data_IF_815015226218
#
_entry.id   IF_815015226218
#
_cell.length_a   1.000
_cell.length_b   1.000
_cell.length_c   1.000
_cell.angle_alpha   90.00
_cell.angle_beta   90.00
_cell.angle_gamma   90.00
#
_symmetry.space_group_name_H-M   'P 1'
#
loop_
_entity.id
_entity.type
_entity.pdbx_description
1 polymer ?
#
# COMPACT_ATOMS: atom_id res chain seq x y z
N UNK A 1 6.36 22.30 4.97
CA UNK A 1 6.39 20.67 5.00
C UNK A 1 5.02 19.98 5.52
N UNK A 2 4.10 20.24 5.42
CA UNK A 2 3.35 19.68 6.79
C UNK A 2 3.92 18.74 7.64
N UNK A 3 4.09 18.81 8.55
CA UNK A 3 4.72 18.37 10.60
C UNK A 3 4.17 16.90 10.32
N UNK A 4 2.95 17.11 10.58
CA UNK A 4 2.31 15.58 10.59
C UNK A 4 2.39 14.48 9.22
N UNK A 5 3.17 15.06 8.04
CA UNK A 5 3.33 13.91 6.76
C UNK A 5 4.53 13.99 7.24
N UNK A 6 5.85 14.17 8.01
CA UNK A 6 6.74 13.57 8.19
C UNK A 6 7.19 13.46 9.78
N UNK A 7 5.92 13.20 10.71
CA UNK A 7 5.91 12.98 11.69
C UNK A 7 6.46 11.53 12.41
N UNK A 8 7.12 10.98 13.68
CA UNK A 8 7.85 10.12 13.35
C UNK A 8 7.05 8.69 13.06
N UNK A 9 8.26 7.87 12.43
CA UNK A 9 7.75 6.55 11.96
C UNK A 9 8.27 6.14 13.19
N UNK A 10 7.18 5.18 13.59
CA UNK A 10 7.12 4.60 15.28
C UNK A 10 8.40 3.59 15.52
N UNK A 11 8.34 2.45 14.47
CA UNK A 11 8.74 1.41 14.47
C UNK A 11 8.65 0.86 12.70
N UNK A 12 10.53 0.21 12.52
CA UNK A 12 10.64 -0.85 11.48
C UNK A 12 11.84 0.26 11.23
N UNK A 13 12.74 0.97 11.50
CA UNK A 13 13.70 1.46 10.76
C UNK A 13 14.97 -0.07 10.88
N UNK A 14 14.63 -1.10 11.35
CA UNK A 14 15.29 -1.95 11.46
C UNK A 14 15.09 -2.70 10.46
N UNK A 15 13.95 -2.64 9.64
CA UNK A 15 13.54 -3.71 8.83
C UNK A 15 13.59 -2.95 7.15
N UNK A 16 13.98 -1.97 6.51
CA UNK A 16 14.18 -1.55 5.36
C UNK A 16 15.38 -1.20 5.38
N UNK A 17 16.18 -2.08 4.66
CA UNK A 17 17.91 -2.23 4.22
C UNK A 17 17.66 -0.94 3.20
N UNK A 18 19.05 0.35 3.37
CA UNK A 18 18.91 0.78 2.53
C UNK A 18 20.45 0.97 2.19
N UNK A 19 20.93 0.81 1.03
CA UNK A 19 22.07 0.94 0.38
C UNK A 19 22.21 2.31 -0.57
N UNK A 20 23.14 2.78 -0.30
CA UNK A 20 23.97 3.85 -1.09
C UNK A 20 24.64 3.42 -2.38
N UNK A 21 23.79 4.23 -3.18
CA UNK A 21 24.37 3.82 -4.53
C UNK A 21 25.93 4.25 -4.75
N UNK A 22 26.92 3.42 -4.76
CA UNK A 22 28.58 3.99 -5.25
C UNK A 22 28.16 4.54 -6.84
N UNK A 23 29.02 5.34 -7.35
CA UNK A 23 28.93 5.80 -8.38
C UNK A 23 27.32 6.06 -9.27
N UNK A 24 26.83 6.80 -8.69
CA UNK A 24 25.53 7.43 -9.56
C UNK A 24 24.47 6.61 -10.16
N UNK A 25 24.23 5.20 -9.49
CA UNK A 25 23.84 4.40 -9.49
C UNK A 25 22.12 4.41 -9.36
N UNK A 26 21.92 5.73 -7.75
CA UNK A 26 20.76 5.30 -7.05
C UNK A 26 21.18 5.40 -5.86
N UNK A 27 19.85 4.88 -5.52
CA UNK A 27 19.88 4.79 -3.40
C UNK A 27 18.70 3.41 -3.67
N UNK A 28 19.28 2.18 -3.47
CA UNK A 28 18.59 1.20 -3.46
C UNK A 28 17.81 0.82 -1.52
N UNK A 29 16.57 0.36 -2.22
CA UNK A 29 16.16 0.30 -0.65
C UNK A 29 15.32 -1.29 -1.43
N UNK A 30 15.78 -1.94 0.25
CA UNK A 30 14.83 -3.39 -0.01
C UNK A 30 13.56 -3.48 1.67
N UNK A 31 12.76 -3.83 0.74
CA UNK A 31 11.40 -3.91 1.90
C UNK A 31 11.27 -5.01 1.75
N UNK A 32 11.49 -6.03 3.30
CA UNK A 32 11.51 -7.26 3.36
C UNK A 32 10.42 -8.05 3.48
N UNK A 33 10.01 -9.37 3.41
CA UNK A 33 8.80 -10.18 3.33
C UNK A 33 8.52 -9.60 4.86
N UNK A 34 6.90 -9.22 5.05
CA UNK A 34 6.33 -8.93 5.95
C UNK A 34 5.24 -9.63 6.80
N UNK A 35 5.17 -10.80 6.27
CA UNK A 35 4.50 -11.74 6.58
C UNK A 35 5.13 -13.10 7.97
N UNK A 36 4.74 -13.46 8.91
CA UNK A 36 5.18 -14.86 9.70
C UNK A 36 4.96 -16.02 9.08
N UNK A 37 5.89 -16.37 8.95
CA UNK A 37 5.78 -18.38 8.20
C UNK A 37 5.02 -19.29 8.03
N UNK A 38 4.19 -19.21 7.10
CA UNK A 38 2.85 -19.90 7.04
C UNK A 38 1.53 -19.67 7.57
N UNK A 39 1.77 -18.18 7.39
CA UNK A 39 0.82 -17.24 7.40
C UNK A 39 0.12 -16.69 6.32
N UNK A 40 0.78 -17.00 5.26
CA UNK A 40 0.33 -16.02 3.87
C UNK A 40 1.59 -16.28 2.80
N UNK A 41 1.69 -15.44 1.73
CA UNK A 41 2.75 -15.20 0.82
C UNK A 41 2.88 -13.54 0.59
N UNK A 42 3.62 -12.68 1.34
CA UNK A 42 3.90 -11.63 1.43
C UNK A 42 5.45 -11.67 0.47
N UNK A 43 5.79 -10.38 0.04
CA UNK A 43 6.68 -10.18 -1.17
C UNK A 43 7.43 -9.29 -0.87
N UNK A 44 9.00 -9.76 -0.61
CA UNK A 44 9.97 -8.13 0.16
C UNK A 44 9.83 -7.96 -1.49
N UNK A 45 10.23 -6.27 -1.47
CA UNK A 45 10.58 -5.66 -2.83
C UNK A 45 11.96 -4.99 -2.63
N UNK A 46 12.28 -5.30 -3.78
CA UNK A 46 13.65 -4.33 -3.86
C UNK A 46 13.51 -3.15 -4.86
N UNK A 47 13.86 -1.79 -4.53
CA UNK A 47 14.08 -0.75 -6.00
C UNK A 47 14.73 0.23 -5.51
N UNK A 48 15.20 0.85 -6.56
CA UNK A 48 16.60 1.96 -6.06
C UNK A 48 15.83 3.35 -6.85
N UNK A 49 16.04 4.66 -6.11
CA UNK A 49 14.99 5.44 -6.55
C UNK A 49 16.70 5.96 -7.18
N UNK A 50 16.54 6.30 -8.59
CA UNK A 50 17.18 6.60 -9.26
C UNK A 50 17.77 8.32 -9.28
N UNK A 51 17.04 8.70 -8.64
CA UNK A 51 17.25 10.33 -8.93
C UNK A 51 18.37 10.48 -7.55
N UNK A 52 18.61 9.99 -6.59
CA UNK A 52 18.88 10.17 -5.39
C UNK A 52 20.83 9.28 -5.63
N UNK A 53 21.19 9.85 -5.10
CA UNK A 53 22.99 9.56 -5.31
C UNK A 53 23.43 9.52 -3.86
N UNK A 54 22.99 9.74 -2.36
CA UNK A 54 23.43 9.19 -0.83
C UNK A 54 22.29 9.11 -0.24
N UNK A 55 22.63 8.81 0.70
CA UNK A 55 21.85 8.56 2.52
C UNK A 55 22.28 8.79 3.51
N UNK A 56 21.72 9.06 4.26
CA UNK A 56 21.75 9.90 5.78
C UNK A 56 20.55 9.38 6.64
N UNK A 57 21.21 8.71 7.76
CA UNK A 57 19.96 8.68 8.54
C UNK A 57 19.60 9.72 10.09
N UNK A 58 18.78 10.05 9.84
CA UNK A 58 18.54 10.98 10.97
C UNK A 58 17.59 11.06 11.96
N UNK A 59 17.57 11.43 13.31
CA UNK A 59 16.96 11.13 14.80
C UNK A 59 16.00 10.74 14.38
N UNK A 60 14.80 11.37 13.53
CA UNK A 60 13.75 11.06 13.44
C UNK A 60 12.65 10.03 13.14
N UNK A 61 14.01 9.10 12.67
CA UNK A 61 13.17 7.59 11.86
C UNK A 61 12.95 7.41 10.45
N UNK A 62 13.50 9.11 10.01
CA UNK A 62 13.69 9.10 8.28
C UNK A 62 15.12 9.22 7.91
N UNK A 63 15.04 8.51 6.79
CA UNK A 63 16.45 8.49 6.01
C UNK A 63 16.60 9.76 4.91
N UNK A 64 17.45 10.49 5.28
CA UNK A 64 17.32 11.71 4.02
C UNK A 64 17.88 11.06 2.94
N UNK A 65 17.74 11.82 1.52
CA UNK A 65 18.21 11.32 0.31
C UNK A 65 19.19 12.74 0.01
N UNK A 66 20.37 12.07 -0.28
CA UNK A 66 20.64 13.95 -1.44
C UNK A 66 20.27 13.37 -2.70
N UNK A 67 20.39 14.28 -3.41
CA UNK A 67 19.39 14.11 -5.15
C UNK A 67 20.46 14.94 -5.86
N UNK A 68 20.03 14.41 -7.36
CA UNK A 68 21.35 14.54 -8.05
C UNK A 68 20.48 16.61 -8.70
N UNK A 69 19.36 17.06 -7.78
CA UNK A 69 19.10 18.33 -7.86
C UNK A 69 18.73 19.37 -6.44
N UNK A 70 19.67 20.37 -6.75
CA UNK A 70 19.57 21.35 -5.33
C UNK A 70 18.13 21.44 -5.34
N UNK A 71 17.18 21.55 -6.47
CA UNK A 71 15.66 22.00 -5.73
C UNK A 71 15.11 20.47 -5.10
N UNK A 72 15.36 19.87 -5.08
CA UNK A 72 14.79 18.61 -4.80
C UNK A 72 15.45 17.68 -3.42
N UNK A 73 14.24 16.92 -2.50
CA UNK A 73 15.20 16.53 -1.30
C UNK A 73 14.51 15.32 -1.24
N UNK A 74 14.83 14.56 -1.07
CA UNK A 74 14.33 13.17 -1.11
C UNK A 74 14.05 11.99 0.72
N UNK A 75 13.37 11.74 1.27
CA UNK A 75 13.15 11.01 2.13
C UNK A 75 12.56 9.43 2.31
N UNK A 76 12.80 8.76 2.83
CA UNK A 76 13.04 7.54 2.92
C UNK A 76 11.84 7.74 4.28
N UNK A 77 10.96 7.17 4.55
CA UNK A 77 9.95 7.04 5.33
C UNK A 77 9.46 5.58 5.72
N UNK A 78 10.12 4.18 6.51
CA UNK A 78 9.33 3.52 6.53
C UNK A 78 7.78 3.13 7.28
N UNK A 79 7.01 2.96 6.78
CA UNK A 79 5.27 2.55 7.37
C UNK A 79 4.88 1.35 8.14
N UNK A 80 4.36 1.40 8.77
CA UNK A 80 3.59 0.14 9.30
C UNK A 80 3.18 -1.10 8.51
N UNK A 81 3.28 -0.46 7.23
CA UNK A 81 2.73 -2.10 6.10
C UNK A 81 3.63 -1.47 4.78
N UNK A 82 4.58 -0.82 5.03
CA UNK A 82 5.93 -0.97 3.54
C UNK A 82 6.54 0.38 4.13
N UNK A 83 7.04 0.92 2.35
CA UNK A 83 7.88 2.03 2.89
C UNK A 83 7.08 2.74 1.85
N UNK A 84 7.43 4.31 1.97
CA UNK A 84 7.28 5.90 1.69
C UNK A 84 8.26 6.74 1.32
N UNK A 85 8.78 6.72 -0.27
CA UNK A 85 9.52 8.03 -0.49
C UNK A 85 8.55 9.28 -0.48
N UNK A 86 9.03 9.70 0.29
CA UNK A 86 8.90 11.23 0.24
C UNK A 86 10.01 12.62 -0.62
N UNK A 87 9.30 12.94 -2.26
CA UNK A 87 9.72 13.99 -2.86
C UNK A 87 9.33 15.15 -2.32
N UNK A 88 9.92 16.34 -1.84
CA UNK A 88 10.41 17.57 -1.46
C UNK A 88 10.54 18.52 -3.13
N UNK A 89 9.78 19.35 -3.29
CA UNK A 89 9.85 19.86 -5.04
C UNK A 89 9.90 21.49 -4.61
N UNK A 90 11.36 21.86 -4.78
CA UNK A 90 11.54 23.37 -4.03
C UNK A 90 11.30 24.48 -5.02
N UNK A 91 11.33 24.32 -5.69
CA UNK A 91 10.62 25.75 -7.35
C UNK A 91 9.59 24.44 -8.57
N UNK A 92 9.53 26.05 -9.19
CA UNK A 92 8.86 25.46 -10.21
C UNK A 92 10.26 24.61 -11.78
N UNK A 93 11.40 24.90 -11.06
CA UNK A 93 12.40 24.68 -12.26
C UNK A 93 12.97 23.45 -12.07
N UNK A 94 12.35 22.54 -11.14
CA UNK A 94 13.00 21.19 -10.84
C UNK A 94 12.39 20.49 -11.74
N UNK A 95 12.65 19.29 -12.00
CA UNK A 95 12.24 17.93 -12.92
C UNK A 95 10.45 17.59 -12.38
N UNK A 96 9.96 17.68 -12.86
CA UNK A 96 8.82 17.15 -12.66
C UNK A 96 8.07 15.73 -12.88
N UNK A 97 9.73 15.04 -12.80
CA UNK A 97 9.76 13.32 -13.33
C UNK A 97 10.24 12.48 -12.29
N UNK A 98 9.89 11.76 -11.65
CA UNK A 98 10.61 10.68 -10.46
C UNK A 98 10.85 9.40 -11.01
N UNK A 99 11.77 8.90 -11.19
CA UNK A 99 11.86 7.49 -11.54
C UNK A 99 12.48 6.70 -10.09
N UNK A 100 11.44 5.26 -10.16
CA UNK A 100 11.95 4.17 -9.28
C UNK A 100 12.25 3.38 -10.42
N UNK A 101 13.35 1.97 -10.05
CA UNK A 101 13.74 1.25 -10.83
C UNK A 101 13.37 0.30 -10.26
N UNK A 102 12.82 -0.75 -10.47
CA UNK A 102 12.33 -2.02 -9.21
C UNK A 102 12.89 -3.36 -9.36
N UNK A 103 13.85 -4.35 -8.93
CA UNK A 103 13.95 -5.43 -9.13
C UNK A 103 12.72 -6.65 -9.23
N UNK A 104 12.21 -6.53 -10.60
CA UNK A 104 11.07 -7.62 -10.70
C UNK A 104 11.62 -8.10 -12.22
N UNK A 105 10.39 -9.47 -11.95
CA UNK A 105 10.59 -10.09 -13.06
C UNK A 105 10.39 -9.59 -14.17
N UNK A 106 11.29 -9.99 -15.39
CA UNK A 106 10.45 -9.46 -16.95
C UNK A 106 9.06 -9.63 -16.95
N UNK A 107 8.52 -8.77 -17.86
CA UNK A 107 7.29 -9.07 -18.18
C UNK A 107 6.47 -8.35 -16.67
N UNK A 108 7.06 -8.00 -15.86
CA UNK A 108 5.71 -7.35 -14.53
C UNK A 108 5.61 -6.03 -15.11
N UNK A 109 3.86 -6.08 -14.76
CA UNK A 109 3.29 -4.65 -15.60
C UNK A 109 2.25 -4.10 -13.85
N UNK A 110 2.20 -2.64 -14.47
CA UNK A 110 1.72 -1.94 -12.96
C UNK A 110 0.04 -2.12 -13.20
N UNK A 111 -0.68 -2.43 -12.46
CA UNK A 111 -1.98 -3.32 -12.79
C UNK A 111 -2.79 -2.08 -12.14
N UNK A 112 -4.33 -1.23 -12.49
CA UNK A 112 -4.51 -0.06 -11.50
C UNK A 112 -5.91 -1.12 -10.57
N UNK A 113 -5.85 -1.02 -9.76
CA UNK A 113 -6.90 -1.69 -8.72
C UNK A 113 -8.00 -0.80 -7.80
N UNK A 114 -8.63 -1.41 -7.04
CA UNK A 114 -9.42 -0.68 -6.22
C UNK A 114 -8.66 0.80 -5.15
N UNK A 115 -8.38 1.51 -5.76
CA UNK A 115 -7.71 2.60 -4.30
C UNK A 115 -5.96 2.36 -4.25
N UNK A 116 -5.68 1.69 -5.57
CA UNK A 116 -4.60 1.29 -5.68
C UNK A 116 -3.88 1.08 -6.92
N UNK A 117 -2.50 0.39 -7.04
CA UNK A 117 -1.92 0.14 -8.31
C UNK A 117 -1.20 -1.50 -7.50
N UNK A 118 -1.16 -1.95 -8.65
CA UNK A 118 -0.28 -3.30 -8.56
C UNK A 118 0.89 -3.81 -9.04
N UNK A 119 1.74 -4.32 -8.51
CA UNK A 119 2.98 -4.76 -9.68
C UNK A 119 2.52 -6.26 -9.66
N UNK A 120 2.16 -6.65 -10.84
CA UNK A 120 2.03 -7.83 -10.94
C UNK A 120 2.70 -8.73 -12.41
N UNK A 121 3.52 -9.89 -12.47
CA UNK A 121 3.68 -11.07 -13.31
C UNK A 121 2.30 -12.01 -13.52
N UNK A 122 2.37 -12.27 -14.47
CA UNK A 122 1.22 -13.32 -15.08
C UNK A 122 0.92 -14.59 -14.15
N UNK A 123 2.08 -15.28 -12.97
CA UNK A 123 1.74 -15.64 -11.92
C UNK A 123 1.15 -15.05 -10.67
N UNK A 124 1.61 -14.00 -10.48
CA UNK A 124 1.38 -13.63 -9.02
C UNK A 124 1.63 -11.65 -9.14
N UNK A 125 0.63 -11.09 -8.07
CA UNK A 125 0.98 -9.91 -7.44
C UNK A 125 2.32 -9.58 -6.95
N UNK A 126 3.28 -9.40 -6.62
CA UNK A 126 4.57 -8.59 -6.43
C UNK A 126 4.10 -7.68 -5.30
N UNK A 127 3.30 -6.77 -5.03
CA UNK A 127 3.27 -6.17 -4.32
C UNK A 127 2.10 -4.86 -4.56
N UNK A 128 1.45 -3.94 -3.38
CA UNK A 128 0.61 -2.95 -3.80
C UNK A 128 1.31 -1.20 -3.76
N UNK A 129 0.93 -0.63 -4.98
CA UNK A 129 1.70 1.00 -4.52
C UNK A 129 0.17 1.03 -4.34
N UNK A 130 0.51 2.30 -3.43
CA UNK A 130 -0.87 3.62 -3.09
C UNK A 130 -1.33 4.48 -3.90
N UNK A 131 -2.31 5.32 -4.24
CA UNK A 131 -2.63 6.21 -5.61
C UNK A 131 -1.61 7.43 -5.31
N UNK A 132 -0.94 8.10 -6.53
CA UNK A 132 0.05 8.78 -6.70
C UNK A 132 -0.66 10.34 -5.69
N UNK A 133 -0.17 10.67 -4.75
CA UNK A 133 -0.62 12.03 -4.64
C UNK A 133 0.62 13.13 -4.70
N UNK A 134 0.40 14.57 -4.49
CA UNK A 134 1.28 15.33 -4.28
C UNK A 134 0.37 16.70 -3.79
N UNK A 135 0.67 17.83 -2.77
CA UNK A 135 0.32 18.24 -2.45
C UNK A 135 1.52 19.71 -1.91
N UNK A 136 1.10 20.92 -2.54
CA UNK A 136 1.65 22.29 -2.40
C UNK A 136 2.02 22.64 -1.05
N UNK A 137 2.67 23.70 -0.97
CA UNK A 137 2.87 24.53 0.62
C UNK A 137 1.85 25.07 1.36
N UNK A 138 0.23 25.38 0.51
CA UNK A 138 -1.08 25.54 0.72
C UNK A 138 -1.55 24.46 1.36
N UNK A 139 -1.24 23.08 0.81
CA UNK A 139 -1.97 21.93 1.11
C UNK A 139 -2.93 21.76 0.20
N UNK A 140 -2.73 22.49 -1.03
CA UNK A 140 -3.57 21.86 -2.60
C UNK A 140 -3.31 20.82 -3.49
N UNK A 141 -3.86 20.14 -3.25
CA UNK A 141 -3.85 18.86 -4.79
C UNK A 141 -3.21 19.45 -6.08
N UNK A 142 -2.02 18.97 -6.14
CA UNK A 142 -0.99 19.27 -7.50
C UNK A 142 -1.18 17.75 -8.44
N UNK A 143 -1.77 18.26 -9.46
CA UNK A 143 -2.24 16.86 -10.44
C UNK A 143 -0.76 16.15 -10.57
N UNK A 144 -1.10 14.53 -10.33
CA UNK A 144 0.32 13.51 -10.47
C UNK A 144 -0.36 12.10 -10.98
N UNK A 145 0.75 11.85 -11.65
CA UNK A 145 0.12 10.05 -12.35
C UNK A 145 1.68 9.31 -12.01
N UNK A 146 1.08 7.86 -12.16
CA UNK A 146 2.19 7.15 -12.73
C UNK A 146 2.13 6.12 -13.89
N UNK A 147 3.75 6.14 -14.41
CA UNK A 147 3.53 5.07 -15.60
C UNK A 147 4.75 3.99 -15.23
N UNK A 148 4.51 3.15 -16.04
CA UNK A 148 5.08 2.19 -16.17
C UNK A 148 5.86 1.76 -16.99
N UNK A 149 7.32 1.25 -17.38
CA UNK A 149 7.97 0.56 -18.57
C UNK A 149 9.37 0.06 -18.02
N UNK A 150 9.97 -0.92 -18.52
CA UNK A 150 10.99 -1.98 -18.12
C UNK A 150 11.44 -2.68 -17.20
N UNK A 151 10.73 -2.19 -15.92
CA UNK A 151 10.53 -2.30 -14.17
C UNK A 151 11.27 -0.93 -13.57
N UNK A 152 10.59 -0.07 -14.47
CA UNK A 152 10.31 1.64 -14.10
C UNK A 152 9.28 2.04 -13.93
N UNK A 153 9.32 2.45 -12.22
CA UNK A 153 8.26 3.62 -12.14
C UNK A 153 8.80 5.17 -12.21
N UNK A 154 7.93 5.63 -12.88
CA UNK A 154 7.68 6.81 -12.67
C UNK A 154 6.54 7.82 -12.24
N UNK A 155 6.81 8.42 -11.47
CA UNK A 155 5.69 9.42 -10.95
C UNK A 155 6.00 10.83 -11.40
N UNK A 156 4.78 11.32 -12.07
CA UNK A 156 5.09 12.49 -12.98
C UNK A 156 4.28 13.53 -11.92
N UNK A 157 4.69 14.79 -11.99
CA UNK A 157 4.16 15.66 -11.02
C UNK A 157 3.94 16.69 -11.81
N UNK A 158 2.40 17.20 -12.07
CA UNK A 158 2.45 18.84 -13.13
C UNK A 158 2.84 19.61 -12.62
N UNK A 159 3.96 20.38 -12.61
CA UNK A 159 4.25 21.53 -11.88
C UNK A 159 4.00 22.81 -12.75
N UNK A 160 3.62 22.83 -13.55
CA UNK A 160 3.25 23.85 -14.71
C UNK A 160 2.15 24.89 -14.40
N UNK A 161 1.31 24.43 -13.15
CA UNK A 161 0.62 25.79 -12.98
C UNK A 161 1.10 27.02 -11.97
N UNK A 162 1.05 28.10 -12.71
CA UNK A 162 1.62 29.46 -11.75
C UNK A 162 0.53 29.32 -10.24
N UNK A 163 0.11 28.85 -10.06
CA UNK A 163 -0.97 28.94 -8.89
C UNK A 163 -0.38 27.70 -7.76
N UNK A 164 0.87 26.92 -8.24
CA UNK A 164 0.97 26.39 -6.96
C UNK A 164 2.51 27.16 -5.94
N UNK A 165 2.07 26.38 -4.90
CA UNK A 165 2.78 27.26 -3.61
C UNK A 165 3.88 26.45 -3.06
N UNK A 166 5.00 26.60 -3.27
CA UNK A 166 6.28 25.59 -3.21
C UNK A 166 6.68 25.63 -2.00
N UNK A 167 7.32 24.74 -1.35
CA UNK A 167 7.59 23.44 -1.95
C UNK A 167 6.11 21.91 -1.90
N UNK A 168 6.19 21.73 -2.91
CA UNK A 168 5.57 20.82 -3.57
C UNK A 168 6.11 19.22 -2.57
N UNK A 169 5.05 18.82 -1.91
CA UNK A 169 5.20 16.92 -1.46
C UNK A 169 4.84 16.27 -2.48
N UNK A 170 5.46 15.20 -2.63
CA UNK A 170 4.91 13.59 -3.55
C UNK A 170 5.48 12.98 -2.98
N UNK A 171 4.29 11.42 -2.94
CA UNK A 171 4.90 10.38 -2.94
C UNK A 171 5.72 9.55 -3.95
N UNK A 172 6.37 8.53 -4.21
CA UNK A 172 4.96 7.05 -4.11
C UNK A 172 5.42 6.70 -2.29
N UNK A 173 4.22 5.24 -2.18
CA UNK A 173 4.07 4.52 -1.13
C UNK A 173 3.71 3.05 -1.59
N UNK A 174 5.04 2.31 -1.13
CA UNK A 174 4.77 1.06 -1.29
C UNK A 174 4.23 0.60 0.24
N UNK A 175 2.88 -0.90 -0.10
CA UNK A 175 2.58 -1.13 0.56
C UNK A 175 2.82 -2.90 0.80
N UNK A 176 2.46 -3.52 1.53
CA UNK A 176 1.81 -5.35 1.38
C UNK A 176 0.53 -5.67 1.22
N UNK A 177 0.70 -6.45 0.41
CA UNK A 177 -0.11 -7.32 -0.18
C UNK A 177 0.27 -8.79 0.28
N UNK A 178 -0.44 -9.57 0.94
CA UNK A 178 -0.41 -11.26 1.44
C UNK A 178 -1.46 -11.43 0.55
N UNK A 179 -1.17 -12.77 0.18
CA UNK A 179 -2.02 -13.79 -0.27
C UNK A 179 -2.14 -14.94 -0.24
N UNK A 180 -3.49 -15.65 -0.53
CA UNK A 180 -4.05 -16.78 0.03
C UNK A 180 -4.94 -17.75 -1.09
N UNK A 181 -4.09 -18.67 -1.29
CA UNK A 181 -5.00 -19.36 -1.98
C UNK A 181 -6.37 -19.65 -1.77
N UNK A 182 -7.30 -20.04 -3.23
CA UNK A 182 -8.57 -20.15 -3.00
C UNK A 182 -8.53 -21.52 -4.27
N UNK A 183 -9.62 -22.23 -3.81
CA UNK A 183 -9.99 -23.44 -4.89
C UNK A 183 -11.74 -23.20 -5.85
N UNK A 184 -11.87 -22.31 -4.94
CA UNK A 184 -13.09 -21.69 -6.01
C UNK A 184 -13.05 -20.51 -6.90
N UNK A 185 -13.70 -20.65 -7.61
CA UNK A 185 -13.49 -19.37 -8.99
C UNK A 185 -13.97 -17.93 -8.40
N UNK A 186 -13.56 -16.80 -9.16
CA UNK A 186 -14.03 -15.83 -8.67
C UNK A 186 -15.54 -15.30 -7.95
N UNK A 187 -16.12 -15.73 -9.68
CA UNK A 187 -17.69 -15.59 -9.52
C UNK A 187 -18.41 -16.78 -8.21
N UNK A 188 -17.94 -18.27 -7.71
CA UNK A 188 -18.45 -18.71 -7.05
C UNK A 188 -17.92 -17.89 -5.43
N UNK A 189 -16.88 -17.44 -5.55
CA UNK A 189 -16.49 -16.87 -4.14
C UNK A 189 -17.40 -15.71 -3.97
N UNK A 190 -17.65 -14.56 -4.92
CA UNK A 190 -18.28 -13.46 -5.27
C UNK A 190 -19.86 -13.84 -4.81
N UNK A 191 -20.44 -15.31 -5.09
CA UNK A 191 -21.96 -15.16 -5.04
C UNK A 191 -21.60 -15.96 -3.71
N UNK A 192 -20.82 -16.81 -3.02
CA UNK A 192 -20.83 -17.07 -1.65
C UNK A 192 -21.12 -15.93 -0.51
N UNK A 193 -20.44 -14.80 -0.96
CA UNK A 193 -20.36 -13.55 0.42
C UNK A 193 -21.64 -12.71 -0.29
N UNK A 194 -22.02 -12.75 -1.61
CA UNK A 194 -23.17 -11.41 -1.48
C UNK A 194 -24.50 -12.64 -0.68
N UNK A 195 -24.14 -13.92 -0.98
CA UNK A 195 -25.27 -14.60 0.17
C UNK A 195 -25.49 -14.39 1.62
N UNK A 196 -24.29 -14.53 1.73
CA UNK A 196 -23.90 -14.52 3.40
C UNK A 196 -22.80 -14.10 4.05
N UNK A 197 -22.67 -12.75 3.73
CA UNK A 197 -21.51 -11.98 4.02
C UNK A 197 -20.73 -12.52 5.48
N UNK A 198 -21.23 -12.29 6.49
CA UNK A 198 -20.93 -13.15 7.83
C UNK A 198 -20.48 -14.12 8.31
N UNK A 199 -21.08 -15.27 6.61
CA UNK A 199 -20.68 -16.68 6.99
C UNK A 199 -19.38 -17.03 6.78
N UNK A 200 -18.65 -16.12 6.07
CA UNK A 200 -17.08 -16.21 5.41
C UNK A 200 -16.35 -15.47 6.06
N UNK A 201 -17.16 -14.19 6.29
CA UNK A 201 -15.87 -12.87 6.95
C UNK A 201 -15.74 -13.19 8.24
N UNK A 202 -14.35 -13.38 8.49
CA UNK A 202 -14.33 -13.75 9.84
C UNK A 202 -13.91 -12.74 11.22
N UNK A 203 -14.51 -12.02 10.97
CA UNK A 203 -14.39 -10.64 11.68
C UNK A 203 -15.98 -10.41 12.26
N UNK A 204 -16.11 -10.60 13.94
CA UNK A 204 -17.49 -10.43 14.67
C UNK A 204 -17.81 -9.07 14.39
N UNK A 205 -19.34 -8.99 14.32
CA UNK A 205 -19.93 -7.85 13.89
C UNK A 205 -20.37 -7.43 12.39
N UNK A 206 -19.86 -8.69 11.71
CA UNK A 206 -19.94 -8.50 10.14
C UNK A 206 -21.34 -8.72 9.54
N UNK A 207 -22.33 -7.54 8.67
CA UNK A 207 -23.77 -8.30 8.37
C UNK A 207 -24.17 -9.73 7.79
N UNK A 208 -25.33 -10.06 7.58
CA UNK A 208 -25.21 -10.88 7.05
C UNK A 208 -25.27 -10.89 5.93
N UNK A 209 -26.73 -9.85 5.03
CA UNK A 209 -26.09 -9.48 3.91
C UNK A 209 -24.73 -8.61 3.74
N UNK A 210 -24.13 -8.84 1.99
CA UNK A 210 -23.08 -8.39 1.84
C UNK A 210 -23.10 -6.86 1.97
N UNK A 211 -22.45 -5.97 2.46
CA UNK A 211 -21.95 -4.43 2.71
C UNK A 211 -22.53 -3.47 1.40
N UNK A 212 -23.24 -2.29 1.80
CA UNK A 212 -23.27 -1.28 0.63
C UNK A 212 -22.40 -0.55 0.57
N UNK A 213 -22.05 0.77 -0.42
CA UNK A 213 -21.18 2.11 -0.33
C UNK A 213 -22.00 2.47 0.73
N UNK A 214 -20.85 3.30 1.51
CA UNK A 214 -21.35 4.12 2.69
C UNK A 214 -21.56 3.14 3.86
N UNK A 215 -21.82 2.28 4.10
CA UNK A 215 -22.75 1.33 5.35
C UNK A 215 -21.49 1.25 6.35
N UNK A 216 -22.01 1.41 7.37
CA UNK A 216 -21.10 1.60 8.80
C UNK A 216 -21.05 -0.09 9.13
N UNK A 217 -19.87 -0.92 8.90
CA UNK A 217 -19.89 -1.98 9.96
C UNK A 217 -19.27 -2.00 11.32
N UNK A 218 -19.79 -2.08 12.40
CA UNK A 218 -19.50 -2.25 13.58
C UNK A 218 -18.75 -3.69 13.90
N UNK A 219 -17.73 -3.72 13.61
CA UNK A 219 -16.60 -4.75 13.69
C UNK A 219 -15.96 -4.47 14.78
N UNK A 220 -15.66 -5.90 15.89
CA UNK A 220 -15.31 -5.89 16.88
C UNK A 220 -14.42 -7.28 17.36
N UNK A 221 -13.39 -7.20 17.60
CA UNK A 221 -12.50 -8.57 18.03
C UNK A 221 -11.66 -8.02 19.35
N UNK A 222 -12.61 -9.04 20.73
CA UNK A 222 -12.28 -8.74 21.61
C UNK A 222 -12.85 -7.11 22.30
N UNK A 223 -12.09 -6.33 22.72
CA UNK A 223 -12.64 -5.59 23.67
C UNK A 223 -12.07 -3.73 22.08
N UNK A 224 -11.23 -4.29 21.02
CA UNK A 224 -11.01 -3.35 19.97
C UNK A 224 -12.16 -3.35 19.17
N UNK A 225 -11.95 -2.12 19.13
CA UNK A 225 -12.87 -1.53 17.90
C UNK A 225 -12.45 -1.46 16.26
N UNK A 226 -13.20 -2.09 15.64
CA UNK A 226 -12.72 -2.12 14.28
C UNK A 226 -13.80 -1.54 12.92
N UNK A 227 -14.46 -0.57 13.81
CA UNK A 227 -15.26 -0.08 12.90
C UNK A 227 -15.16 0.26 11.37
N UNK A 228 -15.49 0.10 10.20
CA UNK A 228 -15.51 0.38 8.67
C UNK A 228 -16.30 0.97 8.58
N UNK A 229 -16.12 2.02 7.65
CA UNK A 229 -17.24 2.45 6.56
C UNK A 229 -16.87 1.36 5.09
N UNK A 230 -17.75 0.63 4.61
CA UNK A 230 -17.81 -0.07 2.84
C UNK A 230 -17.34 1.07 1.94
N UNK A 231 -16.47 1.03 1.20
CA UNK A 231 -15.80 2.50 0.34
C UNK A 231 -16.50 2.11 -0.86
N UNK A 232 -16.62 1.07 -1.47
CA UNK A 232 -16.50 0.31 -2.99
C UNK A 232 -16.49 -0.98 -3.03
N UNK A 233 -16.94 -1.53 -4.37
CA UNK A 233 -16.59 -2.85 -4.89
C UNK A 233 -16.43 -2.54 -6.55
N UNK A 234 -15.12 -3.63 -6.76
CA UNK A 234 -14.79 -3.39 -8.14
C UNK A 234 -15.59 -5.05 -8.80
N UNK A 235 -16.09 -5.00 -10.06
CA UNK A 235 -16.16 -6.81 -10.90
C UNK A 235 -15.90 -6.32 -11.99
N UNK A 236 -14.91 -7.13 -12.13
CA UNK A 236 -14.64 -7.69 -13.75
C UNK A 236 -14.53 -9.56 -13.63
N UNK A 237 -14.15 -9.98 -15.12
CA UNK A 237 -14.60 -11.51 -15.31
C UNK A 237 -13.53 -12.35 -14.18
N UNK A 238 -12.25 -12.22 -13.62
CA UNK A 238 -11.58 -12.88 -13.12
C UNK A 238 -11.28 -11.74 -12.01
N UNK A 239 -11.74 -10.92 -11.64
CA UNK A 239 -11.39 -9.97 -10.54
C UNK A 239 -12.72 -9.22 -9.62
N UNK A 240 -12.58 -9.45 -9.07
CA UNK A 240 -14.25 -8.74 -7.66
C UNK A 240 -13.07 -8.45 -6.50
N UNK A 241 -13.40 -7.55 -5.96
CA UNK A 241 -12.83 -6.93 -4.94
C UNK A 241 -13.60 -5.42 -4.20
N UNK A 242 -13.38 -5.24 -2.96
CA UNK A 242 -13.59 -4.33 -2.07
C UNK A 242 -13.01 -4.04 -1.03
N UNK A 243 -13.92 -2.58 -0.49
CA UNK A 243 -12.84 -1.57 0.29
C UNK A 243 -13.45 -1.73 1.35
N UNK A 244 -12.47 -1.60 2.89
CA UNK A 244 -13.12 -0.72 3.76
C UNK A 244 -12.11 0.40 4.46
N UNK A 245 -12.75 1.38 4.20
CA UNK A 245 -12.03 2.43 5.42
C UNK A 245 -12.24 2.50 6.67
N UNK A 246 -11.15 3.04 7.57
CA UNK A 246 -11.09 3.14 9.37
C UNK A 246 -11.97 4.21 9.40
N UNK A 247 -12.66 3.62 10.36
CA UNK A 247 -13.96 5.20 11.06
C UNK A 247 -12.59 5.96 11.89
N UNK A 248 -12.84 6.81 12.35
CA UNK A 248 -12.39 7.60 13.90
C UNK A 248 -12.24 6.72 15.00
N UNK A 249 -13.34 5.97 14.96
CA UNK A 249 -13.51 4.79 16.33
C UNK A 249 -12.60 3.66 16.12
N UNK A 250 -12.11 3.43 14.91
CA UNK A 250 -10.91 2.24 14.48
C UNK A 250 -10.02 2.25 15.43
N UNK A 251 -9.60 1.22 15.70
CA UNK A 251 -8.07 1.34 16.47
C UNK A 251 -7.02 1.47 15.51
N UNK A 252 -6.90 1.25 14.27
CA UNK A 252 -6.06 2.08 13.08
C UNK A 252 -6.17 3.01 12.78
N UNK A 253 -7.03 3.67 13.35
CA UNK A 253 -7.80 5.32 13.04
C UNK A 253 -8.18 6.00 12.08
N UNK A 254 -8.75 6.67 11.68
CA UNK A 254 -8.93 7.46 10.22
C UNK A 254 -7.96 7.44 9.52
N UNK A 255 -8.22 7.38 8.01
CA UNK A 255 -6.89 7.21 6.78
C UNK A 255 -6.46 5.96 6.52
N UNK A 256 -6.54 4.95 7.54
CA UNK A 256 -6.45 3.30 7.23
C UNK A 256 -7.04 3.09 6.53
N UNK A 257 -6.66 2.02 5.52
CA UNK A 257 -7.95 1.30 4.75
C UNK A 257 -7.32 -0.03 4.24
N UNK A 258 -8.08 -0.80 4.33
CA UNK A 258 -8.17 -2.40 3.52
C UNK A 258 -8.90 -2.87 2.75
N UNK A 259 -8.09 -3.39 1.56
CA UNK A 259 -8.97 -3.92 0.33
C UNK A 259 -8.74 -5.35 0.58
N UNK A 260 -9.61 -6.28 -0.02
CA UNK A 260 -9.85 -7.86 -0.42
C UNK A 260 -10.26 -7.77 -1.73
N UNK A 261 -8.98 -8.52 -2.61
CA UNK A 261 -9.13 -9.12 -3.81
C UNK A 261 -9.70 -10.68 -4.18
N UNK A 262 -10.20 -10.81 -5.05
CA UNK A 262 -10.16 -12.17 -5.48
C UNK A 262 -9.90 -12.08 -6.43
N UNK A 263 -8.43 -12.90 -7.13
CA UNK A 263 -8.18 -13.13 -8.12
C UNK A 263 -8.42 -14.00 -9.25
N UNK A 264 -8.26 -14.54 -10.71
CA UNK A 264 -7.74 -15.73 -11.10
C UNK A 264 -6.96 -15.08 -11.93
N UNK A 265 -5.67 -15.52 -12.10
CA UNK A 265 -4.35 -15.59 -12.79
C UNK A 265 -4.66 -16.58 -14.23
N UNK A 266 -3.56 -15.90 -15.00
CA UNK A 266 -3.57 -16.35 -16.33
C UNK A 266 -3.53 -18.10 -16.87
N UNK A 267 -2.58 -18.27 -15.32
CA UNK A 267 -2.26 -20.33 -15.53
C UNK A 267 -3.33 -20.69 -14.40
N UNK A 268 -4.52 -20.29 -14.46
CA UNK A 268 -5.53 -20.59 -13.59
C UNK A 268 -5.79 -20.59 -11.79
N UNK A 269 -4.34 -19.96 -11.65
CA UNK A 269 -4.09 -20.25 -10.31
C UNK A 269 -5.39 -18.88 -9.42
N UNK A 270 -6.05 -19.14 -8.21
CA UNK A 270 -6.60 -18.16 -7.61
C UNK A 270 -6.12 -17.78 -6.13
N UNK A 271 -6.64 -16.50 -5.67
CA UNK A 271 -5.90 -15.90 -4.66
C UNK A 271 -6.98 -14.61 -3.88
N UNK A 272 -7.50 -15.15 -2.89
CA UNK A 272 -7.88 -13.62 -1.56
C UNK A 272 -6.64 -13.15 -1.85
N UNK A 273 -6.31 -11.94 -2.48
CA UNK A 273 -5.60 -10.78 -1.83
C UNK A 273 -5.69 -10.10 -0.52
N UNK A 274 -4.82 -9.79 0.41
CA UNK A 274 -5.26 -8.41 0.98
C UNK A 274 -4.39 -7.66 1.20
N UNK A 275 -4.39 -6.70 1.10
CA UNK A 275 -3.89 -5.42 0.99
C UNK A 275 -3.86 -3.80 2.32
N UNK A 276 -3.37 -3.28 3.09
CA UNK A 276 -4.25 -2.53 3.78
C UNK A 276 -2.74 -1.16 3.55
N UNK A 277 -3.20 -0.21 4.07
CA UNK A 277 -2.65 0.73 4.11
C UNK A 277 -3.03 1.46 5.82
N UNK A 278 -2.08 1.45 6.59
CA UNK A 278 -2.07 1.73 8.09
C UNK A 278 -1.12 3.16 8.41
N UNK A 279 -1.94 3.75 8.75
CA UNK A 279 -1.56 5.19 9.16
C UNK A 279 -0.41 4.90 10.46
N UNK A 280 0.24 6.12 10.30
CA UNK A 280 2.00 5.84 11.12
C UNK A 280 1.98 5.68 12.81
N UNK A 281 0.75 6.05 13.50
CA UNK A 281 0.52 6.65 14.57
C UNK A 281 -1.03 5.12 15.08
N UNK A 282 -0.82 4.39 14.21
CA UNK A 282 -2.00 2.81 14.21
C UNK A 282 -1.12 2.43 15.32
N UNK A 283 -2.45 1.51 15.85
CA UNK A 283 -2.36 0.42 17.13
C UNK A 283 -1.51 -0.88 17.12
N UNK A 284 -1.87 -0.97 15.17
CA UNK A 284 -1.31 -2.09 14.55
C UNK A 284 0.27 -2.01 14.47
N UNK A 285 0.66 -0.81 14.43
CA UNK A 285 2.12 -0.49 15.05
C UNK A 285 3.03 -1.14 15.98
N UNK A 286 2.14 -0.67 17.35
CA UNK A 286 2.42 -1.46 18.57
C UNK A 286 2.30 -2.31 19.15
N UNK A 287 1.68 -3.24 18.23
CA UNK A 287 1.21 -4.87 19.01
C UNK A 287 2.16 -6.19 18.08
N UNK A 288 2.71 -6.62 18.22
CA UNK A 288 3.16 -7.80 17.30
C UNK A 288 2.15 -8.59 17.30
N UNK A 289 1.25 -8.70 18.18
CA UNK A 289 0.03 -10.00 18.77
C UNK A 289 -1.28 -9.84 17.72
N UNK A 290 -1.05 -8.40 17.47
CA UNK A 290 -2.20 -7.83 16.46
C UNK A 290 -2.00 -8.11 15.12
N UNK A 291 -0.34 -7.82 14.71
CA UNK A 291 -0.23 -8.12 13.55
C UNK A 291 0.01 -9.44 12.93
N UNK A 292 0.28 -10.76 14.03
CA UNK A 292 -0.06 -12.15 13.79
C UNK A 292 -1.65 -12.44 13.48
N UNK A 293 -2.36 -11.93 14.90
CA UNK A 293 -4.05 -11.84 14.82
C UNK A 293 -4.76 -11.62 13.51
N UNK A 294 -3.75 -10.44 12.68
CA UNK A 294 -4.28 -9.86 11.14
C UNK A 294 -4.15 -10.84 10.32
N UNK A 295 -3.00 -11.17 10.10
CA UNK A 295 -2.54 -12.51 9.07
C UNK A 295 -3.13 -13.56 9.19
N UNK A 296 -3.46 -14.46 10.67
CA UNK A 296 -4.51 -15.66 10.72
C UNK A 296 -5.99 -15.11 10.60
N UNK A 297 -6.30 -14.28 11.03
CA UNK A 297 -7.91 -13.64 10.39
C UNK A 297 -8.29 -13.69 8.89
N UNK A 298 -7.12 -13.02 8.22
CA UNK A 298 -7.42 -13.08 6.70
C UNK A 298 -6.86 -14.67 5.90
N UNK A 299 -6.37 -15.78 6.89
CA UNK A 299 -6.12 -17.27 6.23
C UNK A 299 -7.69 -17.80 6.72
N UNK A 300 -8.05 -17.74 7.79
CA UNK A 300 -9.38 -18.07 8.25
C UNK A 300 -10.47 -17.72 6.90
N UNK A 301 -10.30 -16.05 6.54
CA UNK A 301 -11.20 -15.88 5.97
C UNK A 301 -11.10 -16.84 4.61
N UNK A 302 -9.67 -16.90 3.81
CA UNK A 302 -9.95 -17.84 3.07
C UNK A 302 -10.26 -19.46 2.89
N UNK A 303 -9.90 -19.70 4.42
CA UNK A 303 -10.06 -21.13 4.61
C UNK A 303 -11.23 -20.79 4.71
N UNK A 304 -12.45 -20.07 5.16
CA UNK A 304 -14.01 -20.50 5.35
C UNK A 304 -14.75 -20.36 4.09
N UNK A 305 -13.99 -19.71 2.99
CA UNK A 305 -14.38 -19.58 1.44
C UNK A 305 -14.01 -20.71 0.63
N UNK A 306 -12.84 -21.69 0.85
CA UNK A 306 -12.49 -23.22 0.63
C UNK A 306 -13.16 -24.18 1.18
N UNK A 307 -13.77 -24.02 2.39
CA UNK A 307 -14.76 -25.13 3.11
C UNK A 307 -16.17 -25.43 2.50
N UNK A 308 -16.78 -24.13 2.19
CA UNK A 308 -17.89 -23.88 1.63
C UNK A 308 -18.49 -24.95 0.60
#
# INVERSE_FOLDING_TARGET
>A
LAPELLAESPARQDSIEISGGTDGEGVALTVPDLAPDGLGVTFGISFTVDYATESDSVDSGLTVLTTTSDDVSAYVQPMATGVRVLTAIASAEAPGDYTYTFDVPEGTSLVEGVGRYYLSDDDRVLGALLPPWAVDAAGESVPTSYSWADGKLTQHVDLSSPRISFPVLADPAWGYAVEYKLTKTVAANKALLKKCFKCYFPVPGAPKAFPKVGQLLPLMVGPANFNCTFKNEFNATNWFAFQFDATKAHVDKLGSNIVFEFRALSNGTRYLMVSAYVVNDAFWLKNPAYQAGTYVNWKNFASNLNKA
#
